data_IF_839134051449
#
_entry.id   IF_839134051449
#
_cell.length_a   1.000
_cell.length_b   1.000
_cell.length_c   1.000
_cell.angle_alpha   90.00
_cell.angle_beta   90.00
_cell.angle_gamma   90.00
#
_symmetry.space_group_name_H-M   'P 1'
#
loop_
_entity.id
_entity.type
_entity.pdbx_description
1 polymer ?
#
# COMPACT_ATOMS: atom_id res chain seq x y z
N UNK A 1 -85.26 11.93 18.87
CA UNK A 1 -83.88 12.10 18.34
C UNK A 1 -82.70 11.89 18.75
N UNK A 2 -82.07 10.78 18.99
CA UNK A 2 -80.77 10.44 19.70
C UNK A 2 -79.53 11.05 18.72
N UNK A 3 -78.93 11.51 19.32
CA UNK A 3 -77.24 12.11 18.79
C UNK A 3 -76.34 11.22 19.30
N UNK A 4 -76.32 9.83 18.66
CA UNK A 4 -74.87 8.78 19.37
C UNK A 4 -73.53 10.07 18.37
N UNK A 5 -73.08 10.18 19.46
CA UNK A 5 -71.92 10.60 19.24
C UNK A 5 -70.94 9.35 19.63
N UNK A 6 -70.16 8.43 18.59
CA UNK A 6 -69.13 7.39 18.55
C UNK A 6 -67.70 8.45 19.12
N UNK A 7 -67.40 7.97 20.77
CA UNK A 7 -66.14 8.24 20.77
C UNK A 7 -64.92 7.52 20.47
N UNK A 8 -64.45 8.14 19.24
CA UNK A 8 -62.87 7.57 19.01
C UNK A 8 -61.82 6.95 20.31
N UNK A 9 -61.67 6.27 21.19
CA UNK A 9 -60.63 5.92 22.31
C UNK A 9 -59.77 6.45 21.78
N UNK A 10 -59.11 7.52 22.58
CA UNK A 10 -57.97 8.00 22.51
C UNK A 10 -56.90 7.46 23.75
N UNK A 11 -57.02 6.52 23.93
CA UNK A 11 -56.13 5.84 24.83
C UNK A 11 -54.92 4.76 23.82
N UNK A 12 -54.55 5.22 23.06
CA UNK A 12 -52.69 4.61 22.66
C UNK A 12 -51.78 4.96 24.15
N UNK A 13 -51.45 3.58 25.05
CA UNK A 13 -51.34 4.15 26.62
C UNK A 13 -49.43 4.72 25.79
N UNK A 14 -48.96 5.09 26.39
CA UNK A 14 -47.79 6.10 26.50
C UNK A 14 -46.69 4.74 26.43
N UNK A 15 -46.73 3.26 27.04
CA UNK A 15 -45.66 2.77 26.67
C UNK A 15 -46.44 2.46 24.89
N UNK A 16 -47.07 2.08 24.15
CA UNK A 16 -47.28 1.52 22.85
C UNK A 16 -46.88 3.09 22.01
N UNK A 17 -46.91 3.83 22.25
CA UNK A 17 -46.09 5.21 21.77
C UNK A 17 -44.71 5.16 22.07
N UNK A 18 -43.90 4.72 22.81
CA UNK A 18 -42.38 4.70 23.44
C UNK A 18 -42.17 3.44 22.66
N UNK A 19 -43.02 1.92 22.65
CA UNK A 19 -42.67 1.09 21.67
C UNK A 19 -42.66 1.37 20.06
N UNK A 20 -43.15 2.17 20.04
CA UNK A 20 -43.66 2.66 18.19
C UNK A 20 -42.13 3.05 17.74
N UNK A 21 -41.73 4.06 18.83
CA UNK A 21 -40.37 4.97 18.77
C UNK A 21 -38.92 4.12 18.77
N UNK A 22 -39.36 3.24 19.65
CA UNK A 22 -38.23 2.08 19.59
C UNK A 22 -38.10 1.62 18.32
N UNK A 23 -39.14 0.98 17.68
CA UNK A 23 -39.28 0.22 16.87
C UNK A 23 -38.74 1.07 15.35
N UNK A 24 -39.37 2.12 15.54
CA UNK A 24 -39.06 3.20 14.25
C UNK A 24 -37.32 3.37 14.31
N UNK A 25 -36.55 3.55 15.37
CA UNK A 25 -35.60 4.19 15.41
C UNK A 25 -34.94 2.47 14.68
N UNK A 26 -35.03 1.56 15.56
CA UNK A 26 -34.40 0.53 15.03
C UNK A 26 -34.46 -0.12 13.73
N UNK A 27 -35.78 0.45 13.22
CA UNK A 27 -35.92 0.36 11.46
C UNK A 27 -34.87 1.10 10.40
N UNK A 28 -34.77 2.95 11.34
CA UNK A 28 -33.74 3.82 10.40
C UNK A 28 -32.32 3.00 10.57
N UNK A 29 -32.09 2.88 11.90
CA UNK A 29 -30.81 2.17 12.03
C UNK A 29 -30.16 1.19 11.14
N UNK A 30 -31.38 0.19 10.92
CA UNK A 30 -31.10 -1.27 9.83
C UNK A 30 -31.29 -0.35 8.37
N UNK A 31 -31.73 0.38 8.27
CA UNK A 31 -31.82 1.06 6.67
C UNK A 31 -30.32 2.09 6.85
N UNK A 32 -30.10 2.50 7.19
CA UNK A 32 -28.38 3.37 7.47
C UNK A 32 -27.32 2.14 7.71
N UNK A 33 -27.74 0.88 8.24
CA UNK A 33 -26.01 0.36 7.77
C UNK A 33 -26.51 -0.30 6.60
N UNK A 34 -27.54 -0.81 6.24
CA UNK A 34 -27.65 -1.47 5.17
C UNK A 34 -27.27 -0.37 3.87
N UNK A 35 -27.89 0.51 3.92
CA UNK A 35 -27.03 1.66 2.86
C UNK A 35 -25.57 1.95 3.07
N UNK A 36 -24.99 1.93 4.05
CA UNK A 36 -23.57 1.97 4.22
C UNK A 36 -23.17 0.86 3.89
N UNK A 37 -23.36 -0.56 3.97
CA UNK A 37 -22.70 -1.50 3.48
C UNK A 37 -23.12 -1.88 1.92
N UNK A 38 -24.53 -1.14 1.29
CA UNK A 38 -24.79 -0.76 0.04
C UNK A 38 -23.22 0.21 -0.70
N UNK A 39 -23.60 1.09 -0.10
CA UNK A 39 -21.64 2.57 -0.44
C UNK A 39 -20.58 1.89 -0.34
N UNK A 40 -20.36 1.13 0.61
CA UNK A 40 -18.93 0.60 1.15
C UNK A 40 -18.40 -0.21 0.08
N UNK A 41 -18.60 -0.66 -1.24
CA UNK A 41 -17.87 -0.97 -2.50
C UNK A 41 -17.81 0.18 -3.61
N UNK A 42 -18.35 0.96 -3.17
CA UNK A 42 -18.18 2.32 -4.52
C UNK A 42 -17.61 3.20 -3.71
N UNK A 43 -17.07 3.00 -2.49
CA UNK A 43 -16.26 3.95 -2.15
C UNK A 43 -14.80 3.60 -1.56
N UNK A 44 -14.45 1.98 -1.66
CA UNK A 44 -13.41 1.64 -1.79
C UNK A 44 -12.65 1.63 -2.98
N UNK A 45 -11.85 2.00 -3.01
CA UNK A 45 -10.58 2.64 -3.90
C UNK A 45 -10.23 1.07 -4.01
N UNK A 46 -9.64 -0.04 -5.19
CA UNK A 46 -9.18 -0.62 -5.16
C UNK A 46 -7.47 -0.30 -4.92
N UNK A 47 -6.69 -0.35 -3.64
CA UNK A 47 -5.68 -0.41 -3.67
C UNK A 47 -4.63 -0.47 -5.14
N UNK A 48 -4.37 0.82 -5.85
CA UNK A 48 -3.63 0.72 -6.88
C UNK A 48 -2.16 0.31 -6.93
N UNK A 49 -1.61 -0.59 -7.26
CA UNK A 49 0.19 -0.86 -6.99
C UNK A 49 0.67 0.29 -7.32
N UNK A 50 1.70 0.61 -6.12
CA UNK A 50 2.58 2.43 -6.99
C UNK A 50 3.33 1.49 -8.27
N UNK A 51 4.37 0.42 -7.66
CA UNK A 51 5.50 0.26 -8.28
C UNK A 51 4.63 -0.59 -9.40
N UNK A 52 4.46 -0.40 -10.83
CA UNK A 52 4.05 -0.92 -11.58
C UNK A 52 4.50 -1.36 -13.09
N UNK A 53 6.42 -0.87 -13.12
CA UNK A 53 7.26 -0.79 -13.64
C UNK A 53 7.74 -2.31 -14.40
N UNK A 54 7.70 -3.12 -15.53
CA UNK A 54 8.03 -4.25 -15.76
C UNK A 54 9.50 -4.26 -15.66
N UNK A 55 10.43 -3.54 -15.32
CA UNK A 55 11.39 -3.77 -15.00
C UNK A 55 11.79 -3.23 -13.28
N UNK A 56 12.42 -4.69 -12.49
CA UNK A 56 12.39 -4.55 -10.98
C UNK A 56 13.53 -4.10 -11.13
N UNK A 57 14.16 -3.38 -9.65
CA UNK A 57 15.38 -3.48 -9.43
C UNK A 57 16.45 -4.40 -9.81
N UNK A 58 16.27 -5.44 -8.91
CA UNK A 58 16.90 -7.24 -9.19
C UNK A 58 16.98 -6.71 -10.71
N UNK A 59 16.67 -6.86 -12.02
CA UNK A 59 16.21 -7.09 -13.16
C UNK A 59 17.29 -5.52 -14.17
N UNK A 60 17.01 -4.64 -13.42
CA UNK A 60 18.30 -3.44 -13.63
C UNK A 60 19.76 -3.65 -13.36
N UNK A 61 19.75 -4.16 -11.94
CA UNK A 61 21.06 -4.64 -11.65
C UNK A 61 21.82 -5.83 -12.69
N UNK A 62 20.86 -6.75 -12.87
CA UNK A 62 21.48 -7.98 -13.78
C UNK A 62 21.85 -7.23 -15.21
N UNK A 63 20.94 -5.78 -15.32
CA UNK A 63 20.97 -5.78 -17.09
C UNK A 63 22.35 -4.78 -17.01
N UNK A 64 22.55 -4.46 -15.78
CA UNK A 64 24.00 -3.58 -15.69
C UNK A 64 25.22 -4.10 -15.57
N UNK A 65 25.21 -5.23 -15.11
CA UNK A 65 26.08 -6.06 -14.83
C UNK A 65 26.59 -7.06 -16.10
N UNK A 66 25.52 -7.53 -16.68
CA UNK A 66 25.35 -8.74 -18.41
C UNK A 66 25.72 -7.76 -19.43
N UNK A 67 25.64 -6.26 -19.38
CA UNK A 67 25.06 -5.25 -20.40
C UNK A 67 26.59 -4.45 -20.44
N UNK A 68 26.82 -3.37 -21.23
CA UNK A 68 27.54 -2.79 -21.64
C UNK A 68 28.65 -2.08 -20.42
N UNK A 69 29.64 -2.47 -20.20
CA UNK A 69 30.73 -2.45 -19.30
C UNK A 69 30.76 -0.93 -18.62
N UNK A 70 30.48 0.19 -20.10
CA UNK A 70 30.84 1.82 -19.36
C UNK A 70 29.20 1.62 -18.72
N UNK A 71 27.96 1.43 -18.74
CA UNK A 71 27.20 1.39 -17.93
C UNK A 71 27.00 1.44 -16.70
N UNK A 72 27.64 0.41 -15.87
CA UNK A 72 27.84 0.22 -14.45
C UNK A 72 28.82 1.15 -13.97
N UNK A 73 30.13 1.41 -14.85
CA UNK A 73 30.81 2.84 -14.55
C UNK A 73 29.96 4.14 -14.55
N UNK A 74 28.94 4.37 -15.24
CA UNK A 74 28.39 6.12 -15.62
C UNK A 74 27.09 5.41 -14.10
N UNK A 75 26.60 4.55 -13.84
CA UNK A 75 25.28 4.57 -12.86
C UNK A 75 26.29 4.12 -11.49
N UNK A 76 27.37 3.54 -11.51
CA UNK A 76 27.57 2.80 -10.26
C UNK A 76 28.87 3.39 -9.67
N UNK A 77 29.88 4.51 -10.54
CA UNK A 77 31.22 4.69 -10.34
C UNK A 77 32.18 4.11 -10.36
N UNK A 78 32.08 2.44 -10.32
CA UNK A 78 32.71 1.29 -9.91
C UNK A 78 33.24 0.86 -11.53
N UNK A 79 34.19 0.48 -11.83
CA UNK A 79 34.34 -0.77 -12.64
C UNK A 79 33.30 -2.16 -12.36
N UNK A 80 33.24 -2.72 -13.40
CA UNK A 80 32.32 -4.23 -13.23
C UNK A 80 33.11 -5.40 -12.48
N UNK A 81 34.65 -5.15 -12.53
CA UNK A 81 35.38 -6.16 -11.88
C UNK A 81 35.19 -5.62 -10.59
N UNK A 82 35.30 -4.41 -9.86
CA UNK A 82 35.56 -3.59 -8.81
C UNK A 82 34.01 -3.72 -7.96
N UNK A 83 33.31 -3.72 -8.71
CA UNK A 83 31.51 -3.80 -8.38
C UNK A 83 31.22 -5.76 -7.81
N UNK A 84 32.33 -6.66 -8.95
CA UNK A 84 31.68 -8.09 -8.65
C UNK A 84 32.60 -8.29 -7.35
N UNK A 85 34.13 -7.60 -7.33
CA UNK A 85 34.73 -7.79 -5.94
C UNK A 85 34.42 -7.46 -4.55
N UNK A 86 33.64 -6.28 -4.69
CA UNK A 86 33.13 -5.35 -3.61
C UNK A 86 31.91 -6.64 -3.17
N UNK A 87 31.14 -7.04 -3.96
CA UNK A 87 29.53 -8.18 -3.40
C UNK A 87 30.58 -9.45 -2.98
N UNK A 88 31.51 -10.03 -3.35
CA UNK A 88 32.41 -10.76 -3.32
C UNK A 88 32.47 -10.78 -1.70
N UNK A 89 33.56 -10.28 -1.19
CA UNK A 89 34.01 -9.60 -0.16
C UNK A 89 32.71 -9.13 1.07
N UNK A 90 31.81 -8.63 0.67
CA UNK A 90 30.42 -8.42 1.48
C UNK A 90 29.61 -10.00 1.65
N UNK A 91 29.90 -10.65 0.63
CA UNK A 91 29.39 -12.29 1.27
C UNK A 91 30.40 -12.67 2.26
N UNK A 92 31.84 -12.43 2.49
CA UNK A 92 32.74 -13.27 2.82
C UNK A 92 32.68 -12.66 4.65
N UNK A 93 32.17 -11.53 4.20
CA UNK A 93 31.94 -10.76 5.99
C UNK A 93 30.56 -10.70 6.27
N UNK A 94 29.77 -12.25 5.71
CA UNK A 94 28.24 -12.84 6.28
C UNK A 94 27.30 -12.14 6.11
N UNK A 95 27.55 -11.06 4.92
CA UNK A 95 26.23 -10.16 4.33
C UNK A 95 25.47 -11.16 3.12
N UNK A 96 24.07 -11.35 3.32
CA UNK A 96 23.61 -11.95 2.74
C UNK A 96 21.92 -11.48 1.90
N UNK A 97 21.64 -12.00 1.27
CA UNK A 97 20.48 -11.82 0.22
C UNK A 97 19.64 -11.20 1.52
N UNK A 98 18.26 -10.24 1.36
CA UNK A 98 17.35 -10.38 2.56
C UNK A 98 15.99 -10.66 1.49
N UNK A 99 15.11 -10.60 2.48
CA UNK A 99 13.84 -11.97 2.29
C UNK A 99 13.21 -10.82 0.38
N UNK A 100 13.99 -9.78 0.11
CA UNK A 100 13.16 -9.41 -0.76
C UNK A 100 14.24 -8.75 -2.13
N UNK A 101 15.28 -8.38 -1.20
CA UNK A 101 16.62 -7.64 -2.37
C UNK A 101 17.88 -8.24 -1.34
N UNK A 102 18.40 -8.70 -2.96
CA UNK A 102 19.70 -9.27 -3.39
C UNK A 102 20.86 -8.72 -2.49
N UNK A 103 21.76 -9.12 -2.73
CA UNK A 103 23.30 -8.60 -2.06
C UNK A 103 23.52 -7.33 -3.16
N UNK A 104 23.97 -8.11 -3.98
CA UNK A 104 23.94 -7.13 -5.19
C UNK A 104 23.21 -5.58 -5.22
N UNK A 105 21.66 -6.48 -5.05
CA UNK A 105 20.92 -5.15 -5.41
C UNK A 105 20.74 -4.07 -4.11
N UNK A 106 21.03 -4.22 -3.18
CA UNK A 106 21.73 -3.61 -2.25
C UNK A 106 22.85 -2.61 -2.10
N UNK A 107 23.70 -3.42 -2.29
CA UNK A 107 25.14 -2.77 -3.14
C UNK A 107 24.90 -1.81 -3.98
N UNK A 108 24.22 -2.18 -4.92
CA UNK A 108 23.51 -1.34 -6.43
C UNK A 108 23.00 -0.15 -5.86
N UNK A 109 21.93 0.17 -4.76
CA UNK A 109 21.19 1.08 -4.30
C UNK A 109 22.07 1.91 -3.57
N UNK A 110 23.06 1.85 -2.88
CA UNK A 110 23.74 2.51 -2.06
C UNK A 110 24.81 2.83 -2.54
N UNK A 111 25.27 2.25 -3.48
CA UNK A 111 26.07 2.68 -4.74
C UNK A 111 25.48 4.05 -5.90
N UNK A 112 24.48 3.96 -5.84
CA UNK A 112 23.76 4.39 -7.10
C UNK A 112 23.40 5.61 -6.30
N UNK A 113 22.95 5.49 -4.63
CA UNK A 113 22.73 6.63 -4.15
C UNK A 113 23.68 7.53 -3.63
N UNK A 114 25.14 7.12 -3.66
CA UNK A 114 26.34 7.75 -3.65
C UNK A 114 26.66 8.49 -4.83
N UNK A 115 26.37 8.18 -6.04
CA UNK A 115 26.68 8.98 -6.99
C UNK A 115 25.16 9.53 -7.84
N UNK A 116 24.85 9.25 -7.39
CA UNK A 116 23.79 10.13 -7.66
C UNK A 116 23.19 11.47 -6.68
N UNK A 117 23.37 11.39 -6.03
CA UNK A 117 22.53 12.30 -4.93
C UNK A 117 21.31 12.15 -4.75
N UNK A 118 20.62 11.14 -5.39
CA UNK A 118 18.86 10.80 -5.16
C UNK A 118 18.71 10.95 -4.18
N UNK A 119 16.86 10.94 -3.26
CA UNK A 119 16.46 11.14 -2.32
C UNK A 119 16.37 9.58 -2.70
N UNK A 120 16.11 8.95 -0.82
CA UNK A 120 15.23 7.67 -0.98
C UNK A 120 14.01 7.25 -1.92
N UNK A 121 13.30 8.33 -1.70
CA UNK A 121 11.98 7.88 -2.59
C UNK A 121 11.96 8.20 -4.33
N UNK A 122 13.14 8.87 -4.82
CA UNK A 122 13.51 8.74 -6.17
C UNK A 122 13.84 7.26 -6.34
N UNK A 123 14.92 7.22 -5.72
CA UNK A 123 15.64 5.79 -6.01
C UNK A 123 15.09 4.65 -5.64
N UNK A 124 13.99 5.06 -4.86
CA UNK A 124 12.80 3.68 -4.33
C UNK A 124 11.72 3.47 -5.84
N UNK A 125 11.31 4.27 -6.21
CA UNK A 125 10.73 4.23 -7.55
C UNK A 125 11.70 3.67 -8.92
N UNK A 126 12.88 3.82 -8.77
CA UNK A 126 14.01 3.35 -9.88
C UNK A 126 13.83 2.05 -9.41
N UNK A 127 14.34 1.46 -7.94
CA UNK A 127 14.56 -0.09 -7.89
C UNK A 127 12.96 -0.53 -7.56
N UNK A 128 12.14 0.00 -7.98
CA UNK A 128 10.51 -0.40 -7.80
C UNK A 128 10.44 -0.88 -6.31
N UNK A 129 11.04 -0.66 -5.19
CA UNK A 129 11.10 -0.86 -3.98
C UNK A 129 10.40 0.20 -2.67
N UNK A 130 9.90 -0.34 -1.72
CA UNK A 130 9.58 0.50 -0.97
C UNK A 130 10.64 1.23 -0.12
N UNK A 131 10.54 2.54 0.31
CA UNK A 131 11.36 3.45 0.58
C UNK A 131 11.80 2.64 2.25
N UNK A 132 11.10 1.65 3.06
CA UNK A 132 11.35 1.26 3.71
C UNK A 132 12.45 0.11 3.70
N UNK A 133 12.77 -0.66 2.80
CA UNK A 133 13.32 -1.32 2.32
C UNK A 133 14.72 -0.85 1.97
N UNK A 134 14.72 0.36 1.15
CA UNK A 134 16.32 1.27 1.31
C UNK A 134 16.89 1.97 2.52
N UNK A 135 16.13 2.15 3.34
CA UNK A 135 16.38 2.80 4.85
C UNK A 135 16.70 1.89 5.43
N UNK A 136 17.19 0.56 5.49
CA UNK A 136 17.66 -0.52 6.56
C UNK A 136 18.68 -1.21 5.90
#
# INVERSE_FOLDING_TARGET
MSSSTTLVPSHYSDETRKQLFLDIIKLIQILLISLFDLLSPLTRRDPQKYHTSILSGHGWVLELITGHPDRIRCELGLQKEDFLALVAEFRDLGHQDSRRVTLEEQITIFLYMCVTGLTIRHVSEHFQCSSDTISR
#
